data_IF_671399723716
#
_entry.id   IF_671399723716
#
_cell.length_a   1.000
_cell.length_b   1.000
_cell.length_c   1.000
_cell.angle_alpha   90.00
_cell.angle_beta   90.00
_cell.angle_gamma   90.00
#
_symmetry.space_group_name_H-M   'P 1'
#
loop_
_entity.id
_entity.type
_entity.pdbx_description
1 polymer ?
#
# COMPACT_ATOMS: atom_id res chain seq x y z
N UNK A 1 7.24 -14.21 -11.90
CA UNK A 1 7.50 -13.53 -10.73
C UNK A 1 7.61 -14.21 -9.65
N UNK A 2 8.54 -13.99 -8.76
CA UNK A 2 8.85 -14.80 -7.39
C UNK A 2 7.66 -14.40 -6.28
N UNK A 3 6.96 -15.30 -5.68
CA UNK A 3 5.93 -15.31 -4.44
C UNK A 3 7.02 -14.20 -3.39
N UNK A 4 7.76 -14.25 -2.95
CA UNK A 4 8.64 -13.32 -2.35
C UNK A 4 8.50 -11.65 -2.80
N UNK A 5 8.52 -11.70 -4.35
CA UNK A 5 8.06 -10.13 -4.50
C UNK A 5 6.77 -10.03 -4.57
N UNK A 6 5.79 -10.90 -4.65
CA UNK A 6 4.02 -10.57 -4.33
C UNK A 6 4.17 -10.19 -3.22
N UNK A 7 4.30 -11.11 -2.42
CA UNK A 7 4.07 -11.05 -0.47
C UNK A 7 5.20 -9.18 -0.51
N UNK A 8 5.99 -9.22 -1.20
CA UNK A 8 6.42 -7.62 -0.75
C UNK A 8 5.61 -6.69 -1.43
N UNK A 9 5.09 -6.59 -1.80
CA UNK A 9 4.14 -5.84 -2.50
C UNK A 9 3.46 -5.51 -1.91
N UNK A 10 2.11 -6.65 -1.28
CA UNK A 10 1.21 -5.85 -0.59
C UNK A 10 2.29 -5.72 1.03
N UNK A 11 3.38 -6.50 1.74
CA UNK A 11 4.15 -5.42 2.96
C UNK A 11 3.73 -3.67 2.40
N UNK A 12 4.53 -3.56 0.90
CA UNK A 12 4.55 -1.90 0.81
C UNK A 12 3.11 -1.82 1.20
N UNK A 13 2.33 -2.05 0.55
CA UNK A 13 0.63 -1.45 0.51
C UNK A 13 0.40 -1.59 1.68
N UNK A 14 0.79 -2.31 2.81
CA UNK A 14 0.45 -2.19 4.15
C UNK A 14 0.99 -0.93 4.54
N UNK A 15 2.27 -0.46 4.31
CA UNK A 15 2.96 0.51 5.62
C UNK A 15 2.42 1.87 4.43
N UNK A 16 2.39 1.59 3.31
CA UNK A 16 1.36 3.06 2.84
C UNK A 16 0.14 2.98 3.91
N UNK A 17 -0.47 2.27 3.41
CA UNK A 17 -1.77 2.39 4.11
C UNK A 17 -1.68 2.67 5.94
N UNK A 18 -0.67 2.60 6.71
CA UNK A 18 -0.07 2.91 7.91
C UNK A 18 0.08 4.14 8.00
N UNK A 19 0.60 4.83 6.89
CA UNK A 19 1.02 6.15 6.59
C UNK A 19 -0.37 7.18 6.62
N UNK A 20 -1.46 6.75 5.68
CA UNK A 20 -2.88 7.40 5.32
C UNK A 20 -3.46 7.60 6.64
N UNK A 21 -3.40 6.10 7.50
CA UNK A 21 -4.69 6.45 8.73
C UNK A 21 -4.00 7.22 9.54
N UNK A 22 -2.34 7.30 9.93
CA UNK A 22 -1.43 7.89 10.88
C UNK A 22 -1.28 9.32 10.35
N UNK A 23 -1.56 9.65 9.29
CA UNK A 23 -2.00 11.58 9.04
C UNK A 23 -3.47 11.70 9.36
N UNK A 24 -4.01 10.52 9.32
CA UNK A 24 -5.72 11.28 9.89
C UNK A 24 -5.92 11.43 10.87
N UNK A 25 -5.07 10.35 11.75
CA UNK A 25 -4.84 10.57 13.41
C UNK A 25 -4.13 11.79 13.54
N UNK A 26 -3.38 11.87 13.13
CA UNK A 26 -2.23 13.60 13.49
C UNK A 26 -2.85 15.06 12.61
N UNK A 27 -3.85 14.93 12.05
CA UNK A 27 -4.17 16.38 11.03
C UNK A 27 -4.90 17.51 11.82
N UNK A 28 -5.41 17.04 13.10
CA UNK A 28 -6.04 17.87 14.13
C UNK A 28 -4.68 18.87 15.33
N UNK A 29 -3.31 18.29 14.86
CA UNK A 29 -2.03 18.81 15.56
C UNK A 29 -1.33 19.46 14.56
N UNK A 30 -1.75 19.33 13.22
CA UNK A 30 -0.76 20.12 12.33
C UNK A 30 -1.43 21.54 12.42
N UNK A 31 -0.11 22.69 11.82
CA UNK A 31 -0.59 24.03 12.06
C UNK A 31 -1.45 24.53 10.89
N UNK A 32 -2.27 25.25 11.07
CA UNK A 32 -3.67 25.76 10.29
C UNK A 32 -2.43 26.31 9.23
N UNK A 33 -1.49 26.98 9.12
CA UNK A 33 -0.51 27.48 7.35
C UNK A 33 0.12 26.28 7.04
N UNK A 34 -0.23 25.09 7.57
CA UNK A 34 0.40 23.98 6.85
C UNK A 34 -0.50 22.92 6.45
N UNK A 35 -1.72 23.26 7.05
CA UNK A 35 -2.71 22.11 6.56
C UNK A 35 -3.05 21.40 5.16
N UNK A 36 -2.82 22.80 4.44
CA UNK A 36 -2.99 22.47 2.94
C UNK A 36 -1.69 21.86 2.27
N UNK A 37 -0.56 21.90 2.84
CA UNK A 37 0.56 21.10 2.09
C UNK A 37 -0.01 19.91 2.66
N UNK A 38 -0.61 19.63 3.89
CA UNK A 38 -0.65 18.40 4.49
C UNK A 38 -1.59 17.20 3.61
N UNK A 39 -2.62 18.20 3.13
CA UNK A 39 -3.88 17.44 2.24
C UNK A 39 -3.49 16.76 1.52
N UNK A 40 -2.63 17.37 0.61
CA UNK A 40 -1.90 17.57 -0.84
C UNK A 40 -1.03 15.98 -0.51
N UNK A 41 -0.13 16.35 0.48
CA UNK A 41 0.63 15.16 0.49
C UNK A 41 -0.34 13.90 0.69
N UNK A 42 -0.94 13.98 1.64
CA UNK A 42 -2.26 13.10 1.90
C UNK A 42 -2.64 12.66 0.35
N UNK A 43 -3.32 12.95 -0.31
CA UNK A 43 -4.05 12.68 -1.97
C UNK A 43 -3.41 12.30 -2.30
N UNK A 44 -1.70 12.14 -2.29
CA UNK A 44 -0.70 11.82 -3.10
C UNK A 44 -0.26 10.31 -2.62
N UNK A 45 -0.46 10.35 -1.30
CA UNK A 45 -0.42 8.86 -0.92
C UNK A 45 -1.75 8.27 -1.25
N UNK A 46 -2.98 8.72 -1.18
CA UNK A 46 -3.84 7.69 -1.26
C UNK A 46 -4.04 7.35 -2.93
N UNK A 47 -3.37 8.08 -3.78
CA UNK A 47 -3.60 7.92 -5.05
C UNK A 47 -2.34 6.67 -5.43
N UNK A 48 -1.15 6.60 -4.57
CA UNK A 48 -0.65 6.05 -4.64
C UNK A 48 -0.61 4.45 -3.85
N UNK A 49 -1.34 4.69 -2.75
CA UNK A 49 -1.86 3.52 -2.74
C UNK A 49 -2.85 2.67 -3.47
N UNK A 50 -4.00 3.47 -4.22
CA UNK A 50 -4.63 2.69 -5.17
C UNK A 50 -3.61 2.07 -6.34
N UNK A 51 -2.91 2.74 -6.89
CA UNK A 51 -2.37 2.46 -8.10
C UNK A 51 -1.69 1.16 -7.72
N UNK A 52 -1.01 1.29 -6.21
CA UNK A 52 0.06 -0.22 -5.85
C UNK A 52 -1.06 -0.91 -5.24
N UNK A 53 -2.22 -1.26 -5.04
CA UNK A 53 -2.90 -1.93 -5.07
C UNK A 53 -4.04 -2.66 -6.24
N UNK A 54 -3.70 -1.77 -7.21
CA UNK A 54 -4.11 -2.28 -8.23
C UNK A 54 -2.94 -3.09 -9.06
N UNK A 55 -1.56 -2.45 -9.31
CA UNK A 55 -0.73 -3.32 -9.79
C UNK A 55 -0.51 -4.65 -8.87
N UNK A 56 -0.36 -4.77 -7.46
CA UNK A 56 -0.24 -5.55 -6.58
C UNK A 56 -1.22 -7.05 -7.07
N UNK A 57 -2.58 -6.78 -7.20
CA UNK A 57 -3.51 -7.60 -7.43
C UNK A 57 -3.44 -8.13 -8.75
N UNK A 58 -3.49 -7.19 -9.79
CA UNK A 58 -2.57 -7.53 -11.06
C UNK A 58 -1.48 -9.08 -11.25
N UNK A 59 -0.71 -8.26 -10.70
CA UNK A 59 0.41 -9.11 -10.28
C UNK A 59 0.09 -10.37 -9.67
N UNK A 60 -0.65 -10.70 -8.81
CA UNK A 60 -0.89 -11.77 -7.75
C UNK A 60 -2.26 -12.63 -8.58
N UNK A 61 -3.23 -12.02 -9.52
CA UNK A 61 -3.60 -12.75 -10.81
C UNK A 61 -3.36 -13.38 -11.82
N UNK A 62 -1.86 -12.81 -12.48
CA UNK A 62 -1.20 -13.33 -13.38
C UNK A 62 -0.04 -14.72 -13.15
N UNK A 63 0.09 -14.56 -11.65
CA UNK A 63 1.28 -15.86 -11.01
C UNK A 63 0.31 -16.34 -10.07
N UNK A 64 -0.93 -16.49 -10.20
CA UNK A 64 -1.64 -17.46 -8.89
C UNK A 64 -0.98 -18.89 -8.71
N UNK A 65 -0.41 -19.06 -10.34
CA UNK A 65 0.14 -20.97 -9.45
C UNK A 65 1.63 -20.64 -8.93
N UNK A 66 1.87 -19.31 -9.02
CA UNK A 66 3.47 -19.09 -8.36
C UNK A 66 3.54 -19.49 -7.21
N UNK A 67 2.56 -19.84 -6.45
CA UNK A 67 2.49 -19.93 -4.99
C UNK A 67 3.06 -22.19 -4.79
N UNK A 68 3.90 -21.53 -5.23
CA UNK A 68 4.87 -23.24 -4.29
C UNK A 68 3.80 -24.00 -3.95
N UNK A 69 3.51 -25.38 -3.69
CA UNK A 69 2.65 -25.90 -3.40
C UNK A 69 3.58 -26.74 -1.44
N UNK A 70 4.90 -26.45 -1.54
CA UNK A 70 5.71 -26.23 -0.44
C UNK A 70 5.46 -25.33 0.19
N UNK A 71 4.58 -23.94 0.43
CA UNK A 71 4.04 -23.23 0.77
C UNK A 71 2.35 -23.27 1.60
N UNK A 72 1.60 -23.74 0.45
CA UNK A 72 0.28 -24.33 0.92
C UNK A 72 -0.05 -25.50 1.68
N UNK A 73 1.15 -26.45 1.54
CA UNK A 73 1.34 -28.01 2.43
C UNK A 73 0.15 -28.39 1.71
N UNK A 74 0.20 -28.73 0.09
CA UNK A 74 -0.63 -29.16 -0.46
C UNK A 74 0.28 -30.90 -0.85
#
# INVERSE_FOLDING_TARGET
MSFVRIVNNYGRLYKLGKKIIKHKQNINHIPRNKLNSAFEKQEVNIEKFEKLTKRSHNNWKKNKTSINEFWTGY
#
